data_IF_822293647242
#
_entry.id   IF_822293647242
#
_cell.length_a   1.000
_cell.length_b   1.000
_cell.length_c   1.000
_cell.angle_alpha   90.00
_cell.angle_beta   90.00
_cell.angle_gamma   90.00
#
_symmetry.space_group_name_H-M   'P 1'
#
loop_
_entity.id
_entity.type
_entity.pdbx_description
1 polymer ?
#
# COMPACT_ATOMS: atom_id res chain seq x y z
N UNK A 1 -11.33 -9.81 -19.62
CA UNK A 1 -11.95 -9.18 -19.88
C UNK A 1 -10.69 -8.15 -20.46
N UNK A 2 -10.67 -8.20 -21.55
CA UNK A 2 -9.64 -7.30 -22.35
C UNK A 2 -9.48 -5.72 -21.90
N UNK A 3 -10.60 -5.54 -21.86
CA UNK A 3 -10.67 -3.60 -21.72
C UNK A 3 -10.69 -3.36 -20.32
N UNK A 4 -10.18 -3.83 -19.22
CA UNK A 4 -10.24 -3.82 -17.56
C UNK A 4 -8.61 -3.78 -17.25
N UNK A 5 -8.66 -2.99 -16.65
CA UNK A 5 -7.32 -2.95 -15.77
C UNK A 5 -7.46 -3.60 -14.56
N UNK A 6 -6.47 -4.53 -13.81
CA UNK A 6 -6.31 -4.29 -12.71
C UNK A 6 -5.72 -3.92 -11.99
N UNK A 7 -5.96 -3.21 -10.72
CA UNK A 7 -5.03 -2.52 -10.31
C UNK A 7 -4.70 -2.18 -8.66
N UNK A 8 -3.85 -1.56 -7.66
CA UNK A 8 -4.74 -1.50 -6.43
C UNK A 8 -4.92 -0.02 -6.17
N UNK A 9 -5.23 0.53 -5.41
CA UNK A 9 -5.76 1.92 -5.15
C UNK A 9 -5.06 2.58 -4.23
N UNK A 10 -4.54 3.64 -3.80
CA UNK A 10 -3.59 3.93 -2.47
C UNK A 10 -4.54 3.77 -1.27
N UNK A 11 -4.40 3.62 -0.28
CA UNK A 11 -5.37 3.93 0.85
C UNK A 11 -6.03 5.31 1.12
N UNK A 12 -7.49 5.01 0.98
CA UNK A 12 -7.96 6.22 0.86
C UNK A 12 -9.56 6.19 1.72
N UNK A 13 -10.34 7.12 1.35
CA UNK A 13 -11.46 7.00 1.77
C UNK A 13 -12.12 5.97 3.38
N UNK A 14 -13.09 5.95 4.04
CA UNK A 14 -13.66 5.41 4.83
C UNK A 14 -14.50 4.09 4.36
N UNK A 15 -15.45 3.46 5.33
CA UNK A 15 -14.63 3.39 7.04
C UNK A 15 -13.54 2.89 7.45
N UNK A 16 -13.13 3.58 8.62
CA UNK A 16 -11.70 3.08 9.48
C UNK A 16 -12.17 1.86 10.67
N UNK A 17 -11.60 0.88 10.32
CA UNK A 17 -11.95 -0.58 10.70
C UNK A 17 -10.98 -0.90 11.64
N UNK A 18 -11.38 -1.83 12.71
CA UNK A 18 -10.61 -2.66 13.51
C UNK A 18 -10.45 -4.49 12.84
N UNK A 19 -10.98 -4.81 11.98
CA UNK A 19 -11.38 -6.21 11.34
C UNK A 19 -10.64 -6.14 10.05
N UNK A 20 -10.14 -6.97 9.72
CA UNK A 20 -8.73 -6.88 8.40
C UNK A 20 -10.27 -6.71 7.29
N UNK A 21 -10.19 -6.01 6.73
CA UNK A 21 -11.36 -5.47 5.54
C UNK A 21 -10.57 -4.96 4.16
N UNK A 22 -10.80 -5.44 3.15
CA UNK A 22 -10.88 -4.59 1.85
C UNK A 22 -11.95 -4.47 0.93
N UNK A 23 -11.82 -3.18 0.15
CA UNK A 23 -12.46 -3.27 -1.36
C UNK A 23 -12.14 -3.62 -2.36
N UNK A 24 -13.27 -4.00 -2.98
CA UNK A 24 -13.18 -5.19 -4.28
C UNK A 24 -14.20 -3.73 -5.26
N UNK A 25 -13.65 -3.49 -6.42
CA UNK A 25 -14.60 -2.15 -6.96
C UNK A 25 -14.55 -2.13 -8.69
N UNK A 26 -15.98 -2.00 -8.96
CA UNK A 26 -15.55 -1.87 -10.57
C UNK A 26 -15.87 -0.21 -11.31
N UNK A 27 -14.48 -0.03 -11.65
CA UNK A 27 -14.41 1.37 -11.90
C UNK A 27 -14.51 1.59 -13.51
N UNK A 28 -14.81 3.27 -14.09
CA UNK A 28 -14.64 3.96 -12.92
C UNK A 28 -16.14 4.91 -13.39
N UNK A 29 -17.07 4.42 -13.87
CA UNK A 29 -18.62 5.22 -14.29
C UNK A 29 -19.67 4.63 -14.48
N UNK A 30 -20.67 4.21 -14.18
CA UNK A 30 -22.01 4.05 -14.55
C UNK A 30 -22.02 2.98 -15.46
N UNK A 31 -21.81 3.27 -16.51
CA UNK A 31 -21.84 2.29 -17.58
C UNK A 31 -20.75 0.81 -17.26
N UNK A 32 -19.78 1.63 -16.51
CA UNK A 32 -18.76 0.01 -16.02
C UNK A 32 -19.80 -0.58 -15.18
N UNK A 33 -20.36 0.24 -14.15
CA UNK A 33 -20.67 -0.53 -12.69
C UNK A 33 -22.10 -1.45 -12.74
N UNK A 34 -22.93 -1.35 -14.23
CA UNK A 34 -23.99 -2.21 -14.40
C UNK A 34 -23.42 -3.04 -15.20
N UNK A 35 -22.09 -3.78 -15.78
CA UNK A 35 -21.87 -4.39 -16.59
C UNK A 35 -21.77 -5.77 -15.35
N UNK A 36 -22.45 -6.87 -16.04
CA UNK A 36 -22.62 -8.30 -15.41
C UNK A 36 -21.53 -9.43 -15.08
N UNK A 37 -21.32 -8.74 -16.39
CA UNK A 37 -19.86 -9.80 -16.36
C UNK A 37 -18.50 -9.18 -15.66
N UNK A 38 -18.28 -7.81 -15.10
CA UNK A 38 -17.74 -7.44 -14.65
C UNK A 38 -18.02 -8.15 -12.77
N UNK A 39 -19.14 -7.43 -12.81
CA UNK A 39 -19.89 -8.17 -11.45
C UNK A 39 -19.72 -9.78 -11.20
N UNK A 40 -20.13 -10.67 -12.17
CA UNK A 40 -19.72 -11.95 -12.39
C UNK A 40 -18.29 -12.10 -12.46
N UNK A 41 -17.29 -11.66 -12.16
CA UNK A 41 -15.94 -11.48 -12.08
C UNK A 41 -15.58 -11.17 -10.81
N UNK A 42 -16.21 -10.41 -10.09
CA UNK A 42 -15.82 -10.03 -8.63
C UNK A 42 -16.51 -11.26 -8.13
N UNK A 43 -17.78 -11.54 -8.00
CA UNK A 43 -18.42 -12.55 -7.45
C UNK A 43 -17.63 -14.09 -7.08
N UNK A 44 -17.23 -14.62 -8.70
CA UNK A 44 -16.17 -15.17 -8.20
C UNK A 44 -14.62 -15.11 -8.00
N UNK A 45 -14.13 -14.26 -7.95
CA UNK A 45 -13.26 -14.08 -7.14
C UNK A 45 -13.10 -14.11 -5.79
N UNK A 46 -14.53 -13.36 -5.14
CA UNK A 46 -14.50 -13.82 -3.48
C UNK A 46 -15.39 -14.79 -3.34
N UNK A 47 -15.83 -15.71 -4.34
CA UNK A 47 -16.10 -17.08 -4.06
C UNK A 47 -14.95 -18.32 -4.06
N UNK A 48 -13.92 -17.52 -4.65
CA UNK A 48 -13.24 -18.75 -4.83
C UNK A 48 -12.15 -18.34 -3.54
N UNK A 49 -11.67 -16.75 -3.21
CA UNK A 49 -10.93 -16.58 -2.25
C UNK A 49 -11.12 -16.71 -1.04
N UNK A 50 -12.44 -17.14 -0.81
CA UNK A 50 -12.78 -17.28 0.50
C UNK A 50 -13.14 -18.92 0.82
N UNK A 51 -12.83 -19.55 -0.38
CA UNK A 51 -13.12 -20.93 -0.47
C UNK A 51 -14.85 -20.89 -0.29
N UNK A 52 -15.86 -20.52 -0.48
CA UNK A 52 -17.01 -20.21 -0.27
C UNK A 52 -18.13 -22.12 -1.51
N UNK A 53 -16.64 -22.39 -2.65
CA UNK A 53 -17.46 -22.82 -2.86
C UNK A 53 -16.58 -24.51 -2.62
N UNK A 54 -16.09 -25.02 -1.10
CA UNK A 54 -16.09 -25.63 -0.71
C UNK A 54 -14.50 -25.91 -0.93
N UNK A 55 -14.00 -25.36 -1.62
CA UNK A 55 -12.23 -25.22 -1.41
C UNK A 55 -11.37 -24.74 -0.56
N UNK A 56 -9.87 -24.67 -0.56
CA UNK A 56 -8.75 -24.15 0.70
C UNK A 56 -8.90 -23.02 0.79
N UNK A 57 -9.54 -21.72 0.17
CA UNK A 57 -9.61 -20.43 -0.14
C UNK A 57 -8.47 -19.73 -0.82
N UNK A 58 -7.79 -19.12 -1.20
CA UNK A 58 -7.13 -18.49 -1.85
C UNK A 58 -6.19 -17.09 -0.56
N UNK A 59 -5.16 -16.99 -0.43
CA UNK A 59 -5.00 -15.80 0.33
C UNK A 59 -4.51 -15.58 1.76
N UNK A 60 -5.03 -16.45 2.34
CA UNK A 60 -5.33 -16.90 3.85
C UNK A 60 -3.96 -16.66 4.34
N UNK A 61 -3.55 -15.54 4.93
CA UNK A 61 -2.59 -14.88 6.03
C UNK A 61 -2.34 -16.50 6.87
N UNK A 62 -1.15 -16.86 6.81
CA UNK A 62 -0.46 -17.82 8.41
C UNK A 62 0.12 -17.75 9.31
N UNK A 63 0.73 -16.55 8.49
CA UNK A 63 1.78 -15.98 9.29
C UNK A 63 3.48 -17.11 9.37
N UNK A 64 4.42 -16.67 8.75
CA UNK A 64 5.76 -17.24 8.21
C UNK A 64 6.91 -17.21 9.33
N UNK A 65 6.36 -16.42 10.46
CA UNK A 65 7.69 -15.95 11.54
C UNK A 65 8.98 -15.20 10.49
N UNK A 66 8.69 -14.20 9.62
CA UNK A 66 9.37 -12.94 8.89
C UNK A 66 9.68 -13.77 8.11
N UNK A 67 9.37 -14.85 7.17
CA UNK A 67 9.46 -15.50 5.99
C UNK A 67 8.64 -14.44 4.54
N UNK A 68 7.12 -14.25 4.69
CA UNK A 68 5.97 -13.15 4.51
C UNK A 68 6.48 -11.97 4.45
N UNK A 69 7.24 -11.40 2.89
CA UNK A 69 7.37 -10.17 3.02
C UNK A 69 5.80 -9.37 3.07
N UNK A 70 5.58 -8.14 3.81
CA UNK A 70 4.38 -7.60 3.19
C UNK A 70 4.81 -5.80 2.87
N UNK A 71 4.13 -5.64 1.18
CA UNK A 71 4.77 -4.32 1.07
C UNK A 71 3.83 -3.04 1.85
N UNK A 72 4.35 -2.09 2.21
CA UNK A 72 3.96 -0.62 2.65
C UNK A 72 4.28 0.27 1.95
N UNK A 73 3.55 0.81 0.44
CA UNK A 73 3.87 1.31 0.19
C UNK A 73 4.07 2.93 0.54
N UNK A 74 4.66 3.64 0.11
CA UNK A 74 4.77 5.29 0.21
C UNK A 74 5.28 5.68 -1.28
N UNK A 75 4.05 6.64 -1.66
CA UNK A 75 3.96 7.89 -3.03
C UNK A 75 3.28 7.20 -4.04
N UNK A 76 3.89 7.50 -5.25
CA UNK A 76 2.54 7.37 -6.38
C UNK A 76 1.40 8.01 -6.55
N UNK A 77 0.75 7.87 -7.55
CA UNK A 77 -0.74 8.18 -7.16
C UNK A 77 -1.34 7.54 -6.95
N UNK A 78 -2.97 7.85 -7.10
CA UNK A 78 -4.12 7.06 -6.54
C UNK A 78 -4.11 5.40 -6.94
N UNK A 79 -3.74 5.45 -8.38
CA UNK A 79 -3.17 3.92 -9.04
C UNK A 79 -1.90 3.04 -8.39
N UNK A 80 -1.17 3.87 -7.52
CA UNK A 80 0.23 3.07 -7.15
C UNK A 80 1.02 2.15 -8.39
N UNK A 81 1.00 2.66 -9.42
CA UNK A 81 1.69 1.53 -10.71
C UNK A 81 3.07 1.07 -10.53
N UNK A 82 3.91 1.85 -9.71
CA UNK A 82 5.29 0.98 -9.11
C UNK A 82 4.78 0.18 -7.58
N UNK A 83 4.00 0.69 -7.06
CA UNK A 83 3.95 -0.49 -6.20
C UNK A 83 3.49 -2.06 -6.85
N UNK A 84 2.41 -2.17 -7.63
CA UNK A 84 2.14 -3.26 -8.23
C UNK A 84 2.98 -3.84 -9.13
N UNK A 85 4.06 -2.95 -9.57
CA UNK A 85 5.59 -4.26 -10.28
C UNK A 85 6.02 -5.03 -9.08
N UNK A 86 5.84 -5.00 -7.77
CA UNK A 86 6.28 -5.67 -6.90
C UNK A 86 5.17 -6.74 -6.35
N UNK A 87 3.82 -6.11 -6.22
CA UNK A 87 2.64 -6.84 -5.33
C UNK A 87 2.44 -7.65 -6.79
N UNK A 88 2.33 -7.57 -7.81
CA UNK A 88 2.16 -8.64 -8.59
C UNK A 88 3.04 -9.82 -8.82
N UNK A 89 3.80 -9.91 -7.91
CA UNK A 89 4.79 -11.26 -8.47
C UNK A 89 4.47 -11.86 -7.07
N UNK A 90 4.44 -13.14 -7.29
CA UNK A 90 4.44 -14.08 -6.12
C UNK A 90 5.01 -14.55 -4.69
N UNK A 91 4.38 -14.31 -4.37
CA UNK A 91 4.41 -14.52 -2.33
C UNK A 91 4.96 -12.89 -1.76
N UNK A 92 4.54 -12.06 -2.42
CA UNK A 92 4.11 -11.04 -1.74
C UNK A 92 2.54 -10.22 -1.63
N UNK A 93 2.97 -9.82 -0.17
CA UNK A 93 1.46 -9.33 1.04
C UNK A 93 1.72 -7.79 0.62
N UNK A 94 0.61 -7.07 0.51
CA UNK A 94 0.23 -5.74 0.73
C UNK A 94 -0.40 -5.01 1.69
N UNK A 95 0.17 -4.43 2.60
CA UNK A 95 -0.55 -3.81 3.94
C UNK A 95 -1.12 -2.25 2.79
N UNK A 96 -1.23 -1.16 3.58
CA UNK A 96 -1.25 0.21 3.28
C UNK A 96 -0.30 0.81 2.18
N UNK A 97 -1.13 1.33 1.36
CA UNK A 97 -0.71 2.23 0.34
C UNK A 97 -0.66 3.54 -0.20
N UNK A 98 0.31 4.47 0.21
CA UNK A 98 0.06 5.88 1.13
C UNK A 98 0.76 7.10 -0.72
N UNK A 99 -0.24 6.84 -1.27
CA UNK A 99 -0.13 8.28 -2.31
C UNK A 99 0.83 9.43 -1.67
N UNK A 100 1.50 9.98 -2.89
CA UNK A 100 2.33 11.01 -2.56
C UNK A 100 1.14 12.14 -1.97
N UNK A 101 0.03 12.26 -2.63
CA UNK A 101 -1.11 13.78 -2.12
C UNK A 101 -1.53 13.19 -0.10
N UNK A 102 -1.72 12.18 -0.40
CA UNK A 102 -1.44 11.55 1.37
C UNK A 102 -0.67 11.68 2.46
N UNK A 103 0.25 12.31 2.01
CA UNK A 103 1.35 12.67 2.63
C UNK A 103 2.07 14.48 3.03
N UNK A 104 0.92 15.12 3.54
CA UNK A 104 1.30 16.37 3.23
C UNK A 104 2.39 17.01 3.87
N UNK A 105 3.37 17.58 3.56
CA UNK A 105 4.51 17.97 3.62
C UNK A 105 4.52 19.60 3.99
N UNK A 106 4.92 20.13 4.72
CA UNK A 106 5.51 21.74 4.39
C UNK A 106 6.72 21.97 4.47
N UNK A 107 7.02 22.76 3.38
CA UNK A 107 8.25 22.84 2.78
C UNK A 107 8.91 23.81 4.21
N UNK A 108 9.74 23.74 4.33
CA UNK A 108 10.40 24.38 5.69
C UNK A 108 11.29 25.50 5.09
N UNK A 109 11.11 26.13 4.22
CA UNK A 109 11.64 27.22 3.68
C UNK A 109 13.42 27.48 4.10
N UNK A 110 13.72 26.72 3.65
CA UNK A 110 15.71 26.79 4.29
C UNK A 110 16.19 27.21 2.91
N UNK A 111 16.29 28.63 3.60
CA UNK A 111 17.11 29.61 2.42
C UNK A 111 18.72 29.19 1.95
N UNK A 112 19.31 28.63 2.28
CA UNK A 112 20.44 27.55 3.08
C UNK A 112 20.50 26.14 3.76
N UNK A 113 20.59 24.94 3.28
CA UNK A 113 20.84 23.78 3.85
C UNK A 113 19.35 22.68 3.29
N UNK A 114 20.09 21.20 3.38
CA UNK A 114 19.01 20.44 3.51
C UNK A 114 18.27 20.05 4.73
N UNK A 115 16.91 20.37 4.84
CA UNK A 115 16.22 20.20 6.22
C UNK A 115 15.85 18.93 6.87
N UNK A 116 16.28 18.74 7.91
CA UNK A 116 16.31 17.76 9.03
C UNK A 116 14.55 17.28 8.67
N UNK A 117 14.08 16.03 8.95
CA UNK A 117 13.11 15.33 9.53
C UNK A 117 12.31 16.28 10.51
N UNK A 118 12.76 16.97 11.20
CA UNK A 118 12.18 17.51 12.49
C UNK A 118 11.43 18.77 12.29
N UNK A 119 12.18 19.44 11.18
CA UNK A 119 12.18 21.04 10.96
C UNK A 119 10.84 20.74 9.92
N UNK A 120 10.57 19.72 8.66
CA UNK A 120 9.28 19.26 8.36
C UNK A 120 8.01 19.38 9.13
N UNK A 121 7.30 20.28 9.25
CA UNK A 121 5.68 20.24 9.65
C UNK A 121 4.95 18.95 8.26
N UNK A 122 3.72 18.90 8.69
CA UNK A 122 2.94 18.30 8.49
C UNK A 122 2.23 16.47 8.94
N UNK A 123 1.31 16.28 8.60
CA UNK A 123 0.99 14.88 8.92
C UNK A 123 1.56 13.66 8.49
N UNK A 124 2.46 13.67 7.57
CA UNK A 124 3.32 12.42 6.77
C UNK A 124 3.85 11.54 7.43
N UNK A 125 4.42 11.78 8.83
CA UNK A 125 5.43 11.00 9.98
C UNK A 125 3.88 10.43 10.60
N UNK A 126 3.07 10.62 11.17
CA UNK A 126 1.63 10.13 11.68
C UNK A 126 1.07 8.90 10.75
N UNK A 127 1.21 9.48 9.57
CA UNK A 127 0.31 8.50 8.16
C UNK A 127 1.10 7.57 8.15
N UNK A 128 2.18 7.54 8.13
CA UNK A 128 3.26 6.68 7.55
C UNK A 128 3.20 5.94 8.97
N UNK A 129 3.28 6.07 10.18
CA UNK A 129 3.40 5.28 11.38
C UNK A 129 2.31 4.79 11.43
N UNK A 130 0.97 5.20 11.59
CA UNK A 130 -0.12 4.75 12.04
C UNK A 130 -0.46 2.96 10.51
N UNK A 131 -0.36 3.65 9.45
CA UNK A 131 0.00 2.61 8.24
C UNK A 131 0.55 1.49 8.57
N UNK A 132 2.14 2.18 9.08
CA UNK A 132 2.96 0.83 9.29
C UNK A 132 2.62 -0.64 10.37
N UNK A 133 1.97 0.58 11.53
CA UNK A 133 1.38 -0.39 12.88
C UNK A 133 0.07 -1.07 12.73
N UNK A 134 -0.82 -0.69 11.71
CA UNK A 134 -1.72 -1.22 11.28
C UNK A 134 -1.66 -2.44 10.67
N UNK A 135 -0.56 -2.68 9.45
CA UNK A 135 -0.12 -2.96 8.27
C UNK A 135 0.55 -4.66 9.65
N UNK A 136 1.37 -4.03 10.30
CA UNK A 136 2.02 -4.97 10.82
C UNK A 136 0.96 -5.86 11.98
N UNK A 137 -0.56 -5.36 12.14
CA UNK A 137 -0.92 -5.70 13.22
C UNK A 137 -2.07 -6.56 12.55
N UNK A 138 -2.02 -6.09 11.30
CA UNK A 138 -3.09 -7.12 10.05
C UNK A 138 -2.15 -8.23 9.40
N UNK A 139 -0.94 -8.43 9.63
CA UNK A 139 -0.21 -9.35 9.59
C UNK A 139 0.65 -10.00 10.49
N UNK A 140 0.51 -10.73 11.45
CA UNK A 140 1.11 -11.39 12.97
C UNK A 140 2.47 -12.27 12.32
N UNK A 141 3.29 -11.77 12.86
CA UNK A 141 4.48 -12.80 11.86
C UNK A 141 4.98 -12.63 10.52
N UNK A 142 4.88 -11.24 9.95
CA UNK A 142 5.01 -10.82 8.66
C UNK A 142 6.51 -9.81 9.07
N UNK A 143 7.18 -9.75 7.85
CA UNK A 143 8.43 -9.18 7.83
C UNK A 143 7.36 -7.64 7.02
N UNK A 144 7.38 -6.06 7.08
CA UNK A 144 6.38 -5.04 6.69
C UNK A 144 8.37 -4.69 6.58
N UNK A 145 7.93 -4.69 4.81
CA UNK A 145 8.72 -3.76 4.31
C UNK A 145 8.38 -2.45 3.43
N UNK A 146 8.80 -1.07 3.80
CA UNK A 146 8.80 -0.18 3.00
C UNK A 146 9.21 0.00 1.81
N UNK A 147 8.18 0.32 0.77
CA UNK A 147 8.91 0.96 -0.44
C UNK A 147 8.27 1.95 -0.80
N UNK A 148 9.20 2.97 -1.69
CA UNK A 148 9.43 4.13 -1.71
C UNK A 148 9.66 4.42 -3.33
N UNK A 149 8.31 5.28 -3.99
CA UNK A 149 8.09 5.69 -5.24
C UNK A 149 9.22 6.95 -5.41
N UNK A 150 10.61 6.78 -5.58
CA UNK A 150 11.35 7.75 -5.61
C UNK A 150 10.76 9.20 -6.51
N UNK A 151 9.87 8.33 -7.82
CA UNK A 151 9.43 9.56 -8.98
C UNK A 151 8.33 10.20 -8.32
N UNK A 152 7.64 9.90 -7.30
CA UNK A 152 6.59 11.08 -6.90
C UNK A 152 6.95 11.90 -6.20
N UNK A 153 8.05 11.90 -5.17
CA UNK A 153 8.48 13.09 -4.33
C UNK A 153 9.69 13.88 -4.61
N UNK A 154 9.64 15.05 -4.60
CA UNK A 154 11.19 16.22 -4.15
C UNK A 154 12.03 15.07 -3.79
N UNK A 155 13.82 15.49 -3.63
CA UNK A 155 14.30 15.02 -3.39
C UNK A 155 14.64 15.26 -1.45
N UNK A 156 14.22 16.79 -1.02
CA UNK A 156 14.24 16.84 0.14
C UNK A 156 13.12 15.64 0.62
N UNK A 157 11.74 15.65 0.01
CA UNK A 157 10.93 15.25 0.79
C UNK A 157 11.50 13.25 1.00
N UNK A 158 11.93 13.10 -0.19
CA UNK A 158 12.48 11.25 0.07
C UNK A 158 13.82 11.55 1.20
N UNK A 159 14.75 12.40 1.47
CA UNK A 159 15.73 12.35 2.46
C UNK A 159 14.32 11.95 3.57
N UNK A 160 13.85 13.17 3.78
CA UNK A 160 12.97 13.18 5.17
C UNK A 160 11.87 11.74 5.14
N UNK A 161 11.65 11.01 4.10
CA UNK A 161 10.55 10.21 4.36
C UNK A 161 11.75 8.62 5.19
N UNK A 162 12.63 8.90 4.06
CA UNK A 162 14.00 7.66 4.28
C UNK A 162 14.44 7.68 6.02
N UNK A 163 14.73 9.25 6.47
CA UNK A 163 15.68 9.27 7.50
C UNK A 163 14.83 8.97 8.65
N UNK A 164 13.14 9.58 8.58
CA UNK A 164 12.20 8.94 9.62
C UNK A 164 12.20 7.33 9.69
N UNK A 165 11.97 6.25 8.48
CA UNK A 165 11.91 5.40 8.23
C UNK A 165 13.17 4.59 9.29
N UNK A 166 13.90 5.03 8.96
CA UNK A 166 15.70 4.81 9.50
C UNK A 166 15.10 4.92 10.89
N UNK A 167 15.32 5.87 11.65
CA UNK A 167 14.74 6.15 13.07
C UNK A 167 13.56 5.42 13.57
N UNK A 168 12.24 4.97 13.26
CA UNK A 168 11.03 4.34 13.39
C UNK A 168 11.62 2.73 13.09
N UNK A 169 13.05 2.65 12.74
CA UNK A 169 13.63 0.87 12.38
C UNK A 169 12.68 0.21 11.27
N UNK A 170 12.49 1.05 10.80
CA UNK A 170 10.78 0.39 9.50
C UNK A 170 12.37 0.24 8.62
N UNK A 171 11.97 -1.07 8.06
CA UNK A 171 12.58 -1.60 6.57
C UNK A 171 12.25 -0.83 5.47
N UNK A 172 13.50 -0.30 4.71
CA UNK A 172 13.67 0.45 3.39
C UNK A 172 13.77 -0.58 2.29
N UNK A 173 12.78 -1.63 1.62
CA UNK A 173 13.66 -2.17 0.76
C UNK A 173 13.58 -1.72 -0.78
N UNK A 174 14.39 -2.22 -2.04
CA UNK A 174 14.27 -2.05 -3.51
C UNK A 174 13.18 -2.96 -3.91
N UNK A 175 12.62 -3.06 -5.09
CA UNK A 175 11.83 -3.85 -5.27
C UNK A 175 12.36 -5.43 -5.63
N UNK A 176 13.82 -5.69 -5.67
CA UNK A 176 14.30 -6.72 -5.45
C UNK A 176 14.42 -7.43 -3.99
N UNK A 177 14.14 -7.07 -3.20
CA UNK A 177 14.05 -7.24 -1.67
C UNK A 177 12.81 -7.73 -1.01
N UNK A 178 11.68 -8.02 -1.64
CA UNK A 178 10.90 -8.54 -1.66
C UNK A 178 10.56 -10.26 -2.36
N UNK A 179 11.53 -10.75 -3.24
CA UNK A 179 11.74 -11.91 -3.86
C UNK A 179 12.93 -12.51 -3.58
#
# INVERSE_FOLDING_TARGET
MPEFEVTLEATHHGPVTNTPTMFVEIGSTEKYWKRQDAAQAIALLLWEGLGLGGGGGVGNWHGNNGRDKVLLGIGGGHYVPRHMDIILKDGVWVGHLLSGYSLPMEDPNLVNGKPTEKEIRGTWKQAIKVSYEATKSAFPGGEVIAHLDHKSFKSWQKNAITSFLHEQKIKVGKPDDFF
#
